data_IF_148024228642
#
_entry.id   IF_148024228642
#
_cell.length_a   1.000
_cell.length_b   1.000
_cell.length_c   1.000
_cell.angle_alpha   90.00
_cell.angle_beta   90.00
_cell.angle_gamma   90.00
#
_symmetry.space_group_name_H-M   'P 1'
#
loop_
_entity.id
_entity.type
_entity.pdbx_description
1 polymer ?
#
# COMPACT_ATOMS: atom_id res chain seq x y z
N UNK A 1 4.06 3.34 16.72
CA UNK A 1 4.47 1.95 16.33
C UNK A 1 5.12 1.90 15.06
N UNK A 2 6.64 1.63 14.37
CA UNK A 2 7.36 1.91 12.99
C UNK A 2 7.35 0.07 13.03
N UNK A 3 6.62 0.18 11.75
CA UNK A 3 6.46 -1.26 10.96
C UNK A 3 6.21 -1.07 9.47
N UNK A 4 6.76 -2.04 9.05
CA UNK A 4 6.00 -2.34 7.66
C UNK A 4 4.66 -3.10 7.49
N UNK A 5 3.77 -2.53 6.66
CA UNK A 5 2.19 -3.04 6.77
C UNK A 5 2.12 -4.08 5.69
N UNK A 6 3.28 -4.58 5.21
CA UNK A 6 3.14 -5.74 4.04
C UNK A 6 2.73 -6.91 5.81
N UNK A 7 2.79 -7.19 7.07
CA UNK A 7 3.03 -7.70 8.05
C UNK A 7 2.23 -7.03 8.88
N UNK A 8 1.20 -6.95 9.03
CA UNK A 8 -0.04 -6.18 9.52
C UNK A 8 -0.14 -6.13 11.16
N UNK A 9 0.63 -7.41 11.51
CA UNK A 9 0.93 -7.57 13.24
C UNK A 9 1.60 -6.49 13.72
N UNK A 10 2.65 -5.34 13.07
CA UNK A 10 2.76 -4.16 13.91
C UNK A 10 1.44 -3.24 14.35
N UNK A 11 0.40 -3.49 13.42
CA UNK A 11 -0.32 -2.50 12.99
C UNK A 11 -1.26 -2.69 13.77
N UNK A 12 -1.72 -4.07 14.20
CA UNK A 12 -2.80 -4.70 14.80
C UNK A 12 -1.96 -4.59 16.56
N UNK A 13 -1.32 -4.50 16.39
CA UNK A 13 -0.40 -3.94 17.97
C UNK A 13 -0.44 -2.67 18.27
N UNK A 14 -0.31 -1.75 17.00
CA UNK A 14 -0.22 -0.34 17.36
C UNK A 14 -1.62 -0.04 17.96
N UNK A 15 -3.02 -0.70 17.65
CA UNK A 15 -4.16 -0.43 17.87
C UNK A 15 -4.34 -0.98 18.87
N UNK A 16 -4.00 -2.23 19.44
CA UNK A 16 -4.37 -2.58 20.55
C UNK A 16 -3.68 -1.71 21.76
N UNK A 17 -2.56 -1.44 21.65
CA UNK A 17 -1.84 -0.07 22.60
C UNK A 17 -2.01 1.22 22.20
N UNK A 18 -3.09 0.98 21.53
CA UNK A 18 -3.45 2.97 21.14
C UNK A 18 -2.45 4.04 20.97
N UNK A 19 -1.38 3.37 19.90
CA UNK A 19 -0.25 4.46 19.62
C UNK A 19 -0.45 4.88 18.17
N UNK A 20 0.31 5.64 18.34
CA UNK A 20 0.29 6.25 16.37
C UNK A 20 1.62 5.32 15.87
N UNK A 21 0.93 4.44 14.26
CA UNK A 21 1.96 3.99 13.56
C UNK A 21 2.16 4.92 12.36
N UNK A 22 3.71 4.50 12.51
CA UNK A 22 4.32 5.27 11.24
C UNK A 22 4.87 3.67 10.00
N UNK A 23 4.34 3.69 8.96
CA UNK A 23 4.50 2.94 8.05
C UNK A 23 5.65 3.28 7.26
N UNK A 24 6.51 1.97 6.89
CA UNK A 24 7.58 2.27 6.10
C UNK A 24 7.64 0.66 4.55
N UNK A 25 7.16 1.49 3.63
CA UNK A 25 7.37 0.68 2.80
C UNK A 25 7.46 0.61 1.30
N UNK A 26 7.95 -0.14 0.46
CA UNK A 26 8.53 0.42 -1.06
C UNK A 26 6.90 0.57 -2.06
N UNK A 27 6.42 -0.94 -1.52
CA UNK A 27 4.83 -0.37 -2.33
C UNK A 27 4.26 -1.95 -1.83
N UNK A 28 3.13 -1.77 -2.04
CA UNK A 28 2.28 -2.76 -1.33
C UNK A 28 1.72 -3.36 -2.50
N UNK A 29 1.12 -4.60 -2.79
CA UNK A 29 0.40 -5.77 -3.92
C UNK A 29 -1.24 -4.83 -3.33
N UNK A 30 -1.77 -5.09 -5.10
CA UNK A 30 -3.20 -4.57 -5.23
C UNK A 30 -3.54 -3.36 -5.13
N UNK A 31 -2.95 -2.67 -5.08
CA UNK A 31 -3.16 -1.12 -4.55
C UNK A 31 -3.30 -0.85 -3.10
N UNK A 32 -3.03 -1.87 -2.40
CA UNK A 32 -3.92 -2.10 -0.91
C UNK A 32 -3.49 -0.51 -0.14
N UNK A 33 -2.42 0.20 -0.54
CA UNK A 33 -1.66 1.34 0.28
C UNK A 33 -2.73 2.28 -0.17
N UNK A 34 -3.44 2.40 -1.83
CA UNK A 34 -4.13 3.26 -2.25
C UNK A 34 -6.01 2.98 -1.44
N UNK A 35 -5.89 1.78 -0.90
CA UNK A 35 -7.56 1.41 -0.60
C UNK A 35 -7.66 1.90 0.66
N UNK A 36 -6.34 1.93 1.44
CA UNK A 36 -6.04 2.36 2.85
C UNK A 36 -6.21 3.74 3.39
N UNK A 37 -5.84 4.08 2.48
CA UNK A 37 -5.36 6.03 2.00
C UNK A 37 -6.47 6.15 1.41
N UNK A 38 -7.47 5.79 1.14
CA UNK A 38 -8.71 6.19 -0.01
C UNK A 38 -7.85 7.28 -1.01
N UNK A 39 -6.89 7.16 -1.41
CA UNK A 39 -6.18 7.19 -2.87
C UNK A 39 -6.73 6.87 -4.21
N UNK A 40 -7.29 8.05 -5.25
CA UNK A 40 -7.76 7.65 -6.00
C UNK A 40 -6.47 6.53 -6.96
N UNK A 41 -6.64 5.52 -7.49
CA UNK A 41 -5.68 4.76 -8.31
C UNK A 41 -6.51 4.26 -9.51
N UNK A 42 -7.34 4.81 -10.01
CA UNK A 42 -7.41 4.56 -11.71
C UNK A 42 -6.72 3.65 -12.67
N UNK A 43 -7.11 2.43 -13.24
CA UNK A 43 -6.08 2.24 -14.29
C UNK A 43 -6.24 2.63 -15.25
N UNK A 44 -7.11 3.92 -15.89
CA UNK A 44 -6.65 4.37 -17.15
C UNK A 44 -5.18 5.58 -17.12
N UNK A 45 -4.65 5.84 -16.07
CA UNK A 45 -3.78 6.03 -16.76
C UNK A 45 -2.55 5.97 -15.00
N UNK A 46 -3.04 5.10 -14.37
CA UNK A 46 -1.77 4.47 -13.75
C UNK A 46 -1.04 3.32 -14.00
N UNK A 47 -0.30 2.81 -14.67
CA UNK A 47 0.35 2.06 -15.26
C UNK A 47 0.49 0.57 -13.94
N UNK A 48 -0.19 -0.46 -14.09
CA UNK A 48 -0.34 -1.67 -13.11
C UNK A 48 1.36 -2.20 -13.20
N UNK A 49 1.77 -2.43 -11.88
CA UNK A 49 2.97 -2.76 -12.03
C UNK A 49 2.64 -4.64 -12.87
N UNK A 50 4.66 -5.12 -13.34
CA UNK A 50 4.45 -5.87 -14.38
C UNK A 50 3.45 -5.87 -15.60
N UNK A 51 3.01 -5.57 -16.06
CA UNK A 51 2.57 -4.44 -17.59
C UNK A 51 3.62 -4.27 -18.35
N UNK A 52 4.70 -3.91 -18.08
CA UNK A 52 5.42 -2.78 -19.07
C UNK A 52 4.78 -1.90 -19.21
N UNK A 53 4.12 -1.24 -19.18
CA UNK A 53 3.39 0.20 -19.63
C UNK A 53 3.72 1.12 -18.59
N UNK A 54 3.88 2.27 -19.79
CA UNK A 54 3.93 3.59 -18.99
C UNK A 54 2.85 4.92 -18.84
N UNK A 55 2.80 5.93 -17.84
CA UNK A 55 1.74 6.73 -18.01
C UNK A 55 1.14 7.12 -19.46
N UNK A 56 1.58 6.94 -20.90
CA UNK A 56 1.10 7.12 -21.55
C UNK A 56 0.63 5.63 -22.66
N UNK A 57 -0.28 5.60 -21.86
CA UNK A 57 -1.23 4.50 -22.86
C UNK A 57 -2.31 4.33 -23.60
N UNK A 58 -2.19 4.10 -25.03
CA UNK A 58 -3.50 3.58 -25.75
C UNK A 58 -4.72 3.32 -25.15
N UNK A 59 -5.90 3.03 -26.18
CA UNK A 59 -6.71 2.28 -25.41
C UNK A 59 -6.45 0.72 -25.67
N UNK A 60 -5.76 0.07 -26.38
CA UNK A 60 -5.73 -1.14 -26.21
C UNK A 60 -4.79 -1.80 -24.97
N UNK A 61 -4.00 -0.50 -24.74
CA UNK A 61 -3.13 -0.49 -23.75
C UNK A 61 -3.79 -0.74 -22.00
N UNK A 62 -4.59 0.34 -22.14
CA UNK A 62 -5.45 1.09 -20.98
C UNK A 62 -6.11 -0.48 -20.97
N UNK A 63 -6.80 -0.92 -21.61
CA UNK A 63 -7.83 -2.32 -21.45
C UNK A 63 -7.38 -3.63 -20.83
N UNK A 64 -5.78 -3.77 -21.84
CA UNK A 64 -5.04 -4.43 -20.82
C UNK A 64 -4.31 -4.23 -18.98
N UNK A 65 -4.33 -2.97 -19.08
CA UNK A 65 -4.16 -2.34 -17.92
C UNK A 65 -4.75 -2.68 -17.11
N UNK A 66 -6.31 -2.52 -17.36
CA UNK A 66 -7.60 -2.86 -16.43
C UNK A 66 -7.68 -4.91 -16.06
N UNK A 67 -7.53 -4.81 -17.37
CA UNK A 67 -7.36 -6.95 -17.12
C UNK A 67 -6.38 -7.18 -16.58
N UNK A 68 -4.90 -6.50 -16.23
CA UNK A 68 -4.34 -7.40 -15.14
C UNK A 68 -4.06 -6.39 -13.54
N UNK A 69 -5.50 -5.81 -13.74
CA UNK A 69 -5.67 -5.58 -12.37
C UNK A 69 -6.51 -6.33 -11.51
N UNK A 70 -7.39 -6.99 -12.32
CA UNK A 70 -9.01 -7.91 -11.85
C UNK A 70 -8.11 -9.01 -11.19
N UNK A 71 -7.10 -9.56 -11.56
CA UNK A 71 -6.50 -11.16 -10.29
C UNK A 71 -6.26 -10.33 -8.81
N UNK A 72 -5.71 -9.16 -8.77
CA UNK A 72 -4.80 -8.32 -7.89
C UNK A 72 -6.37 -8.33 -6.29
N UNK A 73 -7.50 -8.33 -6.70
CA UNK A 73 -8.76 -8.01 -6.02
C UNK A 73 -8.65 -9.48 -5.56
N UNK A 74 -8.84 -10.41 -5.91
CA UNK A 74 -9.37 -11.88 -5.40
C UNK A 74 -7.82 -12.51 -4.37
N UNK A 75 -6.19 -12.22 -5.34
CA UNK A 75 -4.80 -12.55 -4.64
C UNK A 75 -4.87 -11.67 -3.20
N UNK A 76 -4.96 -10.72 -3.29
CA UNK A 76 -4.94 -9.70 -2.05
C UNK A 76 -5.92 -10.27 -0.43
N UNK A 77 -7.24 -10.37 -1.18
CA UNK A 77 -8.14 -10.77 -0.02
C UNK A 77 -7.73 -12.47 0.49
N UNK A 78 -7.14 -13.12 -0.58
CA UNK A 78 -6.50 -14.91 0.32
C UNK A 78 -5.70 -14.24 0.99
N UNK A 79 -4.21 -13.32 0.40
CA UNK A 79 -3.61 -13.21 1.23
C UNK A 79 -3.57 -12.79 2.71
N UNK A 80 -4.35 -11.82 2.62
CA UNK A 80 -4.57 -10.94 3.63
C UNK A 80 -6.12 -11.66 4.95
N UNK A 81 -6.83 -12.49 4.31
CA UNK A 81 -7.88 -13.20 4.92
C UNK A 81 -7.24 -13.91 6.63
N UNK A 82 -6.10 -14.33 6.69
CA UNK A 82 -5.96 -15.10 7.97
C UNK A 82 -5.26 -13.89 8.76
N UNK A 83 -4.85 -12.74 8.51
CA UNK A 83 -4.61 -11.39 8.95
C UNK A 83 -5.47 -10.51 9.71
N UNK A 84 -7.04 -10.92 8.87
CA UNK A 84 -8.48 -10.33 9.13
C UNK A 84 -8.66 -10.66 9.93
N UNK A 85 -8.61 -12.05 10.05
CA UNK A 85 -9.59 -12.85 11.24
C UNK A 85 -8.77 -13.00 12.40
N UNK A 86 -7.01 -12.81 12.52
CA UNK A 86 -6.46 -12.77 13.56
C UNK A 86 -6.62 -11.69 14.33
N UNK A 87 -6.58 -10.44 13.09
CA UNK A 87 -6.92 -8.74 14.38
C UNK A 87 -8.42 -8.89 14.69
N UNK A 88 -9.25 -9.58 13.56
CA UNK A 88 -10.51 -9.68 14.55
C UNK A 88 -10.78 -10.24 16.00
N UNK A 89 -9.74 -11.33 15.91
CA UNK A 89 -9.77 -12.62 17.56
C UNK A 89 -8.99 -11.45 18.30
N UNK A 90 -7.88 -10.76 18.31
CA UNK A 90 -6.95 -10.36 19.27
C UNK A 90 -7.62 -9.05 19.69
N UNK A 91 -8.31 -8.26 18.67
CA UNK A 91 -8.76 -6.73 19.24
C UNK A 91 -10.48 -7.04 19.66
N UNK A 92 -10.59 -7.93 19.62
CA UNK A 92 -12.42 -7.98 20.09
C UNK A 92 -13.47 -7.53 18.99
N UNK A 93 -13.01 -7.49 17.77
CA UNK A 93 -13.84 -6.53 16.81
C UNK A 93 -13.79 -6.94 15.26
N UNK A 94 -14.92 -6.75 14.51
CA UNK A 94 -14.67 -6.61 13.19
C UNK A 94 -13.73 -6.57 12.74
N UNK A 95 -12.99 -6.60 12.19
CA UNK A 95 -11.75 -5.73 11.66
C UNK A 95 -11.22 -5.96 10.71
N UNK A 96 -11.40 -5.07 8.94
CA UNK A 96 -10.73 -5.48 7.38
C UNK A 96 -9.41 -4.93 8.05
N UNK A 97 -8.40 -5.80 6.83
CA UNK A 97 -6.87 -5.03 6.81
C UNK A 97 -7.30 -3.13 6.26
N UNK A 98 -7.90 -3.20 4.76
CA UNK A 98 -8.08 -1.78 4.72
C UNK A 98 -8.25 -1.05 5.79
N UNK A 99 -9.00 -1.31 6.53
CA UNK A 99 -9.32 -0.57 7.79
C UNK A 99 -8.95 -0.06 8.91
N UNK A 100 -7.66 -1.27 8.85
CA UNK A 100 -6.84 -1.42 10.04
C UNK A 100 -5.51 -0.19 9.24
N UNK A 101 -5.21 -0.53 8.03
CA UNK A 101 -4.41 0.01 8.02
C UNK A 101 -4.63 1.68 7.74
N UNK A 102 -5.79 2.07 6.98
CA UNK A 102 -6.41 3.53 7.71
C UNK A 102 -5.96 4.30 8.19
N UNK A 103 -5.61 3.36 9.75
CA UNK A 103 -5.11 4.04 11.06
C UNK A 103 -3.71 4.38 11.27
N UNK A 104 -3.56 4.25 9.89
CA UNK A 104 -1.98 5.13 10.37
C UNK A 104 -1.57 6.33 10.21
N UNK A 105 -0.82 7.01 10.99
CA UNK A 105 -0.77 8.35 10.94
C UNK A 105 0.27 8.80 10.08
N UNK A 106 1.11 7.96 9.33
CA UNK A 106 2.11 8.16 8.73
C UNK A 106 2.06 7.43 7.69
N UNK A 107 3.08 7.31 6.25
CA UNK A 107 2.93 6.44 5.15
C UNK A 107 4.77 7.05 4.86
N UNK A 108 5.44 6.10 4.93
CA UNK A 108 7.13 6.61 4.52
C UNK A 108 7.12 5.57 3.39
N UNK A 109 6.91 6.22 2.50
CA UNK A 109 6.88 5.44 0.60
C UNK A 109 8.32 5.42 0.39
N UNK A 110 9.07 4.32 0.18
CA UNK A 110 10.50 4.23 -0.22
C UNK A 110 10.39 4.27 -2.19
N UNK A 111 9.81 5.07 -2.87
CA UNK A 111 9.77 5.92 -3.92
C UNK A 111 10.13 7.33 -4.31
N UNK A 112 11.07 6.75 -5.52
CA UNK A 112 11.65 8.12 -6.42
C UNK A 112 10.53 8.51 -7.16
N UNK A 113 10.35 10.00 -7.49
CA UNK A 113 9.48 10.68 -8.50
C UNK A 113 9.78 10.46 -9.60
N UNK A 114 11.20 10.16 -9.97
CA UNK A 114 12.17 9.68 -10.88
C UNK A 114 11.38 8.58 -11.42
N UNK A 115 12.11 7.68 -10.70
CA UNK A 115 11.41 6.21 -11.13
C UNK A 115 9.98 5.67 -10.84
N UNK A 116 9.20 6.40 -10.66
CA UNK A 116 8.24 5.86 -10.87
C UNK A 116 6.89 7.11 -11.81
N UNK A 117 6.06 6.38 -12.45
CA UNK A 117 5.26 7.28 -12.77
C UNK A 117 3.82 8.03 -11.50
N UNK A 118 4.02 9.00 -12.55
CA UNK A 118 2.68 10.14 -11.81
C UNK A 118 1.61 9.09 -11.15
N UNK A 119 1.36 9.29 -10.05
CA UNK A 119 0.26 8.78 -9.42
C UNK A 119 -0.27 9.58 -8.43
N UNK A 120 -2.04 9.80 -7.63
CA UNK A 120 -2.29 10.78 -6.72
C UNK A 120 -1.71 10.28 -5.16
N UNK A 121 -0.97 11.25 -4.31
CA UNK A 121 -0.76 10.76 -2.86
C UNK A 121 -1.50 11.11 -2.09
N UNK A 122 -1.88 11.11 -0.77
CA UNK A 122 -2.32 11.32 0.35
C UNK A 122 -1.53 12.47 1.13
N UNK A 123 -1.83 13.56 1.79
CA UNK A 123 -1.15 14.44 2.43
C UNK A 123 -0.39 13.75 3.33
N UNK A 124 -0.56 12.48 4.21
CA UNK A 124 0.00 11.50 4.98
C UNK A 124 1.25 10.12 4.94
N UNK A 125 1.29 10.62 3.07
CA UNK A 125 2.53 9.89 2.31
C UNK A 125 3.47 10.61 1.93
N UNK A 126 4.61 9.94 2.56
CA UNK A 126 5.73 10.92 2.13
C UNK A 126 6.82 10.16 1.77
N UNK A 127 6.91 10.63 0.26
CA UNK A 127 8.04 9.64 -0.69
C UNK A 127 9.53 10.20 0.29
N UNK A 128 10.31 8.55 0.44
CA UNK A 128 11.50 8.77 0.87
C UNK A 128 12.25 8.10 0.46
N UNK A 129 13.42 8.79 -0.81
CA UNK A 129 14.40 8.32 -1.58
C UNK A 129 15.62 8.12 -0.99
N UNK A 130 16.33 7.27 -1.52
CA UNK A 130 17.64 6.93 -0.67
C UNK A 130 18.47 7.05 0.14
N UNK A 131 17.61 6.06 1.12
CA UNK A 131 18.28 6.27 2.39
C UNK A 131 19.18 5.33 2.42
N UNK A 132 20.27 5.58 2.53
CA UNK A 132 21.81 5.02 2.48
C UNK A 132 22.54 5.08 3.82
N UNK A 133 23.32 4.35 3.79
CA UNK A 133 24.47 4.30 5.00
C UNK A 133 25.23 5.51 4.54
N UNK A 134 25.35 6.15 5.66
CA UNK A 134 26.34 7.34 5.69
C UNK A 134 27.99 6.44 5.87
N UNK A 135 28.77 6.64 4.83
CA UNK A 135 29.68 6.72 5.27
C UNK A 135 30.48 7.04 6.56
N UNK A 136 30.76 5.57 7.87
CA UNK A 136 31.55 6.61 8.53
C UNK A 136 33.13 6.78 8.38
N UNK A 137 33.30 8.36 8.11
CA UNK A 137 34.82 8.55 8.03
C UNK A 137 35.83 7.88 9.51
#
# INVERSE_FOLDING_TARGET
VFTDPFLPCGQILAEHLAVPSVFFLQQMPCGLDSEATQCPNPPSYIPRTFTGLTDRMNFLQRVKNMIFQLPNYFLCDFVYQPYAELASEFLHREVTVPGLLRQASLWLVKLDFVLHYPRPLMPNMIMISGVNCAHKK
#
